data_IF_330003553609
#
_entry.id   IF_330003553609
#
_cell.length_a   1.000
_cell.length_b   1.000
_cell.length_c   1.000
_cell.angle_alpha   90.00
_cell.angle_beta   90.00
_cell.angle_gamma   90.00
#
_symmetry.space_group_name_H-M   'P 1'
#
loop_
_entity.id
_entity.type
_entity.pdbx_description
1 polymer ?
#
# COMPACT_ATOMS: atom_id res chain seq x y z
N UNK A 1 17.79 -4.34 7.17
CA UNK A 1 16.60 -3.68 7.52
C UNK A 1 16.17 -2.62 6.73
N UNK A 2 14.91 -2.91 6.33
CA UNK A 2 14.35 -1.87 5.28
C UNK A 2 13.62 -1.07 6.25
N UNK A 3 13.43 0.34 5.96
CA UNK A 3 12.81 1.11 6.93
C UNK A 3 13.64 2.48 7.32
N UNK A 4 15.01 1.87 7.39
CA UNK A 4 16.86 3.35 7.93
C UNK A 4 17.02 4.13 7.27
N UNK A 5 16.39 4.08 6.09
CA UNK A 5 16.87 5.22 5.18
C UNK A 5 15.22 6.09 5.26
N UNK A 6 16.15 7.48 4.80
CA UNK A 6 14.63 8.51 4.28
C UNK A 6 14.91 8.61 2.31
N UNK A 7 13.84 8.71 2.26
CA UNK A 7 13.57 8.80 0.50
C UNK A 7 13.97 10.44 0.49
N UNK A 8 15.60 10.73 0.50
CA UNK A 8 16.09 11.72 -0.06
C UNK A 8 17.28 11.80 -0.54
N UNK A 9 17.46 12.89 -1.72
CA UNK A 9 18.95 12.39 -2.71
C UNK A 9 18.82 11.19 -3.12
N UNK A 10 20.12 10.46 -2.83
CA UNK A 10 20.39 9.46 -4.02
C UNK A 10 19.60 8.51 -3.71
N UNK A 11 19.15 8.36 -2.34
CA UNK A 11 17.98 7.31 -1.74
C UNK A 11 16.35 7.29 -2.63
N UNK A 12 16.28 8.78 -2.78
CA UNK A 12 14.46 9.12 -3.55
C UNK A 12 14.86 8.44 -5.17
N UNK A 13 15.89 8.30 -6.11
CA UNK A 13 16.47 8.29 -6.94
C UNK A 13 16.81 6.46 -7.54
N UNK A 14 17.13 5.81 -6.34
CA UNK A 14 16.95 4.41 -6.14
C UNK A 14 15.74 3.79 -5.87
N UNK A 15 14.80 4.74 -5.19
CA UNK A 15 13.24 4.29 -4.70
C UNK A 15 12.52 4.57 -5.80
N UNK A 16 12.88 5.57 -6.83
CA UNK A 16 11.71 5.93 -8.07
C UNK A 16 12.57 5.00 -8.98
N UNK A 17 13.71 4.49 -9.47
CA UNK A 17 14.43 3.51 -9.86
C UNK A 17 13.47 2.20 -10.22
N UNK A 18 13.83 1.85 -8.71
CA UNK A 18 13.06 0.13 -8.21
C UNK A 18 11.20 0.59 -8.32
N UNK A 19 10.71 1.55 -8.10
CA UNK A 19 9.35 1.58 -8.24
C UNK A 19 9.23 1.15 -9.73
N UNK A 20 10.14 2.32 -10.24
CA UNK A 20 9.67 1.96 -12.02
C UNK A 20 9.86 0.18 -12.52
N UNK A 21 10.79 -0.03 -11.89
CA UNK A 21 10.86 -1.80 -12.09
C UNK A 21 9.91 -2.50 -11.74
N UNK A 22 9.78 -2.32 -10.48
CA UNK A 22 8.54 -3.27 -9.50
C UNK A 22 7.06 -2.89 -10.93
N UNK A 23 6.97 -1.55 -10.96
CA UNK A 23 5.54 -1.50 -11.44
C UNK A 23 5.51 -2.09 -13.04
N UNK A 24 6.28 -1.85 -14.02
CA UNK A 24 6.72 -2.53 -15.48
C UNK A 24 6.53 -4.31 -15.17
N UNK A 25 7.06 -5.01 -14.19
CA UNK A 25 6.86 -6.22 -14.04
C UNK A 25 5.96 -6.68 -13.60
N UNK A 26 5.18 -6.00 -12.61
CA UNK A 26 3.83 -6.60 -12.40
C UNK A 26 2.85 -6.44 -13.70
N UNK A 27 2.98 -4.83 -14.58
CA UNK A 27 2.28 -4.81 -15.51
C UNK A 27 2.67 -6.15 -16.52
N UNK A 28 3.61 -6.55 -16.51
CA UNK A 28 4.02 -7.60 -17.67
C UNK A 28 3.39 -8.63 -16.85
N UNK A 29 2.87 -9.02 -15.78
CA UNK A 29 2.34 -10.26 -15.42
C UNK A 29 0.62 -9.61 -15.33
N UNK A 30 0.10 -8.59 -15.71
CA UNK A 30 -1.40 -8.37 -15.79
C UNK A 30 -1.73 -8.23 -14.20
N UNK A 31 -1.06 -7.67 -13.24
CA UNK A 31 -1.52 -7.57 -11.72
C UNK A 31 -1.99 -5.96 -11.99
N UNK A 32 -3.19 -6.05 -11.52
CA UNK A 32 -4.01 -4.84 -11.08
C UNK A 32 -3.22 -4.35 -9.74
N UNK A 33 -2.46 -2.96 -9.95
CA UNK A 33 -1.73 -2.55 -8.82
C UNK A 33 -2.25 -1.21 -8.92
N UNK A 34 -1.79 -0.35 -8.41
CA UNK A 34 -1.91 1.30 -7.96
C UNK A 34 -1.03 1.83 -7.17
N UNK A 35 0.16 2.94 -6.84
CA UNK A 35 0.08 3.74 -6.17
C UNK A 35 -0.36 3.96 -5.02
N UNK A 36 0.25 3.98 -3.83
CA UNK A 36 -0.60 4.15 -1.99
C UNK A 36 0.62 4.43 -1.50
N UNK A 37 -0.15 4.80 -0.35
CA UNK A 37 -0.02 5.08 1.12
C UNK A 37 1.19 6.74 1.18
N UNK A 38 2.13 6.73 1.55
CA UNK A 38 3.09 8.00 1.58
C UNK A 38 3.20 8.36 0.32
N UNK A 39 3.50 7.29 -0.65
CA UNK A 39 4.31 7.29 -1.84
C UNK A 39 3.25 8.23 -2.70
N UNK A 40 1.79 7.51 -2.67
CA UNK A 40 1.29 8.64 -3.64
C UNK A 40 0.67 9.81 -2.91
N UNK A 41 0.54 9.87 -1.88
CA UNK A 41 0.21 11.35 -1.11
C UNK A 41 1.45 12.51 -1.79
N UNK A 42 2.92 11.88 -1.44
CA UNK A 42 3.92 12.52 -1.58
C UNK A 42 3.45 13.24 -3.35
N UNK A 43 3.99 12.28 -4.30
CA UNK A 43 3.55 12.54 -5.55
C UNK A 43 2.68 14.01 -5.88
N UNK A 44 1.45 13.36 -5.31
CA UNK A 44 0.07 14.24 -5.43
C UNK A 44 0.32 15.57 -4.89
N UNK A 45 0.67 15.54 -3.72
CA UNK A 45 0.31 16.47 -2.91
C UNK A 45 2.03 17.56 -3.21
N UNK A 46 3.24 17.10 -3.24
CA UNK A 46 4.35 17.62 -3.06
C UNK A 46 5.27 17.38 -4.67
N UNK A 47 4.78 16.31 -5.61
CA UNK A 47 5.54 16.07 -7.16
C UNK A 47 6.92 15.53 -6.86
N UNK A 48 6.55 14.84 -5.33
CA UNK A 48 7.86 14.24 -5.36
C UNK A 48 7.18 12.80 -4.01
N UNK A 49 8.28 11.93 -3.85
CA UNK A 49 8.41 11.11 -2.97
C UNK A 49 8.75 12.02 -1.47
N UNK A 50 8.24 11.68 -0.24
CA UNK A 50 8.10 12.03 0.92
C UNK A 50 9.39 11.89 1.66
N UNK A 51 10.33 12.88 1.47
CA UNK A 51 11.90 12.95 2.02
C UNK A 51 11.90 12.08 3.41
N UNK A 52 11.47 11.89 4.54
CA UNK A 52 10.90 11.81 5.74
C UNK A 52 10.41 9.89 5.95
N UNK A 53 9.90 9.73 4.69
CA UNK A 53 9.84 8.29 4.04
C UNK A 53 10.67 7.26 4.03
N UNK A 54 10.48 6.37 4.43
CA UNK A 54 11.38 5.13 4.14
C UNK A 54 11.18 3.84 2.95
N UNK A 55 10.00 3.52 2.88
CA UNK A 55 9.70 2.61 1.80
C UNK A 55 9.21 3.18 0.46
N UNK A 56 8.89 2.67 -0.85
CA UNK A 56 7.83 2.61 -1.55
C UNK A 56 6.43 1.92 -1.53
N UNK A 57 5.04 2.61 -1.36
CA UNK A 57 4.30 2.14 -0.89
C UNK A 57 3.08 1.80 -2.35
N UNK A 58 3.27 0.56 -3.08
CA UNK A 58 2.31 0.03 -3.89
C UNK A 58 0.96 -0.76 -3.35
N UNK A 59 -0.23 -0.92 -3.72
CA UNK A 59 -1.33 -1.57 -3.84
C UNK A 59 -1.67 -2.98 -5.01
N UNK A 60 -2.00 -3.71 -4.98
CA UNK A 60 -2.48 -5.01 -5.71
C UNK A 60 -3.46 -5.42 -5.47
N UNK A 61 -4.05 -6.02 -5.75
CA UNK A 61 -5.82 -6.75 -5.76
C UNK A 61 -5.36 -8.05 -5.31
N UNK A 62 -5.67 -8.83 -4.31
CA UNK A 62 -5.57 -9.97 -3.98
C UNK A 62 -5.92 -11.27 -4.83
N UNK A 63 -6.98 -11.02 -5.43
CA UNK A 63 -7.05 -11.68 -6.91
C UNK A 63 -6.43 -12.18 -7.67
N UNK A 64 -5.36 -11.26 -7.34
CA UNK A 64 -3.78 -11.28 -8.60
C UNK A 64 -3.00 -11.93 -7.66
N UNK A 65 -2.96 -12.86 -6.39
CA UNK A 65 -1.82 -13.27 -5.62
C UNK A 65 -1.75 -14.54 -6.65
N UNK A 66 -1.46 -14.90 -7.66
CA UNK A 66 -0.92 -15.71 -8.33
C UNK A 66 0.19 -14.95 -9.08
N UNK A 67 -0.80 -14.32 -10.00
CA UNK A 67 0.26 -13.28 -10.96
C UNK A 67 1.47 -12.29 -9.54
N UNK A 68 0.79 -12.05 -8.56
CA UNK A 68 1.91 -11.18 -8.37
C UNK A 68 2.89 -12.15 -7.03
N UNK A 69 3.26 -13.43 -7.70
CA UNK A 69 3.56 -13.97 -6.94
C UNK A 69 4.93 -14.80 -8.10
N UNK A 70 4.17 -14.81 -9.39
CA UNK A 70 5.18 -14.96 -10.96
C UNK A 70 6.03 -13.69 -10.94
N UNK A 71 5.21 -12.42 -10.80
CA UNK A 71 6.41 -10.92 -10.62
C UNK A 71 6.97 -11.09 -9.39
N UNK A 72 6.86 -11.57 -8.72
CA UNK A 72 7.98 -11.63 -7.49
C UNK A 72 8.81 -13.04 -7.56
N UNK A 73 8.74 -13.87 -8.56
CA UNK A 73 9.75 -15.18 -9.56
C UNK A 73 10.71 -14.00 -10.19
N UNK A 74 9.93 -13.41 -11.18
CA UNK A 74 10.75 -12.89 -12.02
C UNK A 74 11.45 -11.76 -11.30
N UNK A 75 11.41 -11.01 -10.65
CA UNK A 75 11.82 -9.97 -9.63
C UNK A 75 13.24 -10.44 -9.33
N UNK A 76 12.70 -11.77 -8.51
CA UNK A 76 14.26 -12.48 -7.75
C UNK A 76 15.43 -13.53 -9.03
N UNK A 77 14.87 -13.49 -10.67
CA UNK A 77 15.83 -13.64 -10.91
C UNK A 77 16.55 -12.82 -11.84
N UNK A 78 16.10 -11.35 -11.76
CA UNK A 78 16.33 -10.26 -11.72
C UNK A 78 17.97 -9.43 -11.04
N UNK A 79 17.66 -10.49 -9.93
CA UNK A 79 18.44 -10.56 -9.03
C UNK A 79 17.94 -9.59 -7.64
N UNK A 80 16.80 -9.14 -7.32
CA UNK A 80 15.86 -8.60 -6.36
C UNK A 80 15.99 -9.11 -5.39
N UNK A 81 15.95 -8.35 -4.14
CA UNK A 81 15.50 -9.37 -3.08
C UNK A 81 14.17 -9.51 -2.85
N UNK A 82 13.60 -10.36 -3.09
CA UNK A 82 12.09 -10.34 -2.89
C UNK A 82 11.93 -11.29 -1.15
N UNK A 83 11.05 -10.51 -0.86
CA UNK A 83 10.26 -11.37 0.40
C UNK A 83 8.76 -11.12 0.95
N UNK A 84 7.96 -12.19 0.98
CA UNK A 84 6.36 -12.13 1.44
C UNK A 84 6.24 -12.82 2.29
N UNK A 85 4.91 -12.39 3.06
CA UNK A 85 4.32 -12.48 4.29
C UNK A 85 3.13 -13.07 4.19
N UNK A 86 2.19 -13.43 4.61
CA UNK A 86 0.57 -14.21 4.53
C UNK A 86 0.02 -13.72 5.99
N UNK A 87 -1.48 -13.88 5.32
CA UNK A 87 -2.39 -13.33 7.00
C UNK A 87 -2.31 -14.43 7.78
N UNK A 88 -1.63 -14.16 9.45
CA UNK A 88 -2.20 -15.29 10.35
C UNK A 88 -3.20 -15.75 10.54
N UNK A 89 -4.32 -14.78 10.14
CA UNK A 89 -5.63 -15.35 10.94
C UNK A 89 -6.58 -14.77 9.54
N UNK A 90 -7.75 -15.22 10.00
CA UNK A 90 -8.84 -14.56 8.72
C UNK A 90 -9.54 -13.69 9.42
N UNK A 91 -9.86 -12.40 8.49
CA UNK A 91 -10.25 -11.30 9.10
C UNK A 91 -11.17 -10.75 7.61
N UNK A 92 -12.52 -10.75 7.60
CA UNK A 92 -13.31 -10.84 6.53
C UNK A 92 -13.37 -11.37 4.98
N UNK A 93 -13.15 -10.86 4.07
CA UNK A 93 -12.29 -11.24 2.71
C UNK A 93 -10.54 -11.51 2.41
N UNK A 94 -10.04 -11.03 3.93
CA UNK A 94 -8.83 -11.25 4.41
C UNK A 94 -8.68 -12.96 4.81
N UNK A 95 -8.47 -14.18 4.09
CA UNK A 95 -8.00 -15.31 4.62
C UNK A 95 -6.97 -15.76 4.81
N UNK A 96 -6.62 -16.16 6.14
CA UNK A 96 -5.65 -17.26 6.73
C UNK A 96 -5.20 -17.30 5.45
N UNK A 97 -3.49 -17.55 5.46
CA UNK A 97 -2.77 -18.01 4.78
C UNK A 97 -2.48 -17.42 2.95
N UNK A 98 -3.37 -16.07 2.63
CA UNK A 98 -3.66 -15.76 1.54
C UNK A 98 -1.75 -14.72 1.83
N UNK A 99 -1.82 -14.52 0.80
CA UNK A 99 -1.32 -13.15 0.59
C UNK A 99 -1.46 -12.16 0.87
N UNK A 100 -0.50 -11.40 1.98
CA UNK A 100 -0.64 -10.01 2.47
C UNK A 100 0.18 -8.52 2.13
N UNK A 101 1.65 -9.18 1.57
CA UNK A 101 2.33 -8.03 0.69
C UNK A 101 4.03 -9.06 0.48
N UNK A 102 4.64 -7.93 -0.48
CA UNK A 102 4.99 -8.61 -1.27
C UNK A 102 6.21 -7.20 -0.88
N UNK A 103 7.44 -7.70 -0.61
CA UNK A 103 8.30 -6.91 -0.26
C UNK A 103 9.83 -6.43 -0.79
N UNK A 104 10.25 -5.80 -2.02
CA UNK A 104 11.04 -6.31 -2.99
C UNK A 104 11.96 -5.00 -2.72
N UNK A 105 13.28 -5.67 -2.52
CA UNK A 105 14.59 -4.75 -1.85
C UNK A 105 15.94 -5.11 -2.79
N UNK A 106 16.25 -3.41 -3.00
CA UNK A 106 17.55 -3.03 -4.14
C UNK A 106 18.59 -2.28 -2.87
N UNK A 107 19.04 -3.33 -2.11
CA UNK A 107 20.31 -2.62 -1.17
C UNK A 107 19.29 -1.98 0.22
N UNK A 108 18.86 -0.78 0.30
CA UNK A 108 18.35 -0.32 1.62
C UNK A 108 17.15 0.01 1.47
N UNK A 109 16.94 0.26 0.06
CA UNK A 109 15.31 0.77 -0.64
C UNK A 109 14.37 -0.20 -0.80
N UNK A 110 13.05 -0.40 -0.56
CA UNK A 110 11.89 -1.38 -0.52
C UNK A 110 10.66 -0.78 -1.28
N UNK A 111 10.15 -1.13 -1.88
CA UNK A 111 9.15 -1.22 -2.20
C UNK A 111 8.19 -2.57 -1.44
N UNK A 112 6.95 -1.69 -0.82
CA UNK A 112 6.03 -2.71 -0.52
C UNK A 112 4.53 -2.50 -1.43
N UNK A 113 4.19 -4.13 -2.23
CA UNK A 113 3.15 -4.48 -2.79
C UNK A 113 2.31 -5.04 -1.90
N UNK A 114 1.34 -4.31 -0.78
CA UNK A 114 0.42 -4.40 -0.02
C UNK A 114 -0.38 -4.79 -0.68
N UNK A 115 -1.32 -5.85 -0.62
CA UNK A 115 -2.42 -7.07 -1.03
C UNK A 115 -3.75 -6.55 -0.23
N UNK A 116 -4.61 -6.05 -0.47
CA UNK A 116 -5.78 -5.45 -0.16
C UNK A 116 -6.71 -6.78 -1.08
N UNK A 117 -7.96 -7.55 -0.28
CA UNK A 117 -9.14 -8.20 -0.92
C UNK A 117 -10.10 -7.57 -0.49
N UNK A 118 -11.30 -7.68 -1.37
CA UNK A 118 -12.60 -6.90 -1.38
C UNK A 118 -13.78 -7.76 -0.97
N UNK A 119 -14.44 -7.58 -0.33
CA UNK A 119 -16.08 -7.88 -0.03
C UNK A 119 -17.07 -7.21 -1.33
N UNK A 120 -17.95 -7.12 -1.19
CA UNK A 120 -19.04 -6.38 -1.76
C UNK A 120 -18.80 -4.86 -1.52
N UNK A 121 -18.45 -4.17 -0.53
CA UNK A 121 -18.42 -3.28 -0.12
C UNK A 121 -17.28 -1.95 0.18
N UNK A 122 -16.38 -2.64 -0.24
CA UNK A 122 -14.82 -2.30 1.06
C UNK A 122 -13.66 -3.02 0.38
N UNK A 123 -12.54 -2.47 0.05
CA UNK A 123 -11.45 -2.91 -0.07
C UNK A 123 -10.93 -3.16 1.18
N UNK A 124 -10.04 -4.07 2.10
CA UNK A 124 -9.49 -4.09 3.21
C UNK A 124 -8.38 -4.82 3.16
N UNK A 125 -7.30 -4.30 4.02
CA UNK A 125 -5.99 -4.35 4.25
C UNK A 125 -5.29 -4.60 5.51
N UNK A 126 -4.25 -5.12 6.03
CA UNK A 126 -3.80 -5.09 7.39
C UNK A 126 -1.81 -4.54 7.22
N UNK A 127 -1.70 -3.44 8.13
CA UNK A 127 -0.76 -2.85 8.43
C UNK A 127 0.06 -3.19 10.14
N UNK A 128 1.27 -3.72 9.46
CA UNK A 128 2.64 -3.99 11.15
C UNK A 128 2.17 -4.75 11.43
N UNK A 129 3.06 -4.99 12.40
CA UNK A 129 2.89 -6.35 12.98
C UNK A 129 1.81 -6.42 14.22
N UNK A 130 1.06 -5.67 14.46
CA UNK A 130 0.14 -5.07 15.34
C UNK A 130 -1.55 -5.74 15.26
N UNK A 131 -1.44 -5.71 13.58
CA UNK A 131 -2.23 -6.04 12.83
C UNK A 131 -3.52 -4.92 12.84
N UNK A 132 -3.16 -3.91 13.05
CA UNK A 132 -4.07 -2.60 12.35
C UNK A 132 -4.81 -2.62 11.35
N UNK A 133 -6.41 -2.96 11.27
CA UNK A 133 -7.28 -2.96 10.07
C UNK A 133 -7.60 -2.23 9.63
N UNK A 134 -7.61 -1.77 7.94
CA UNK A 134 -8.28 -0.98 7.68
C UNK A 134 -9.57 -1.36 6.40
N UNK A 135 -9.88 -0.63 5.88
CA UNK A 135 -10.53 -0.23 4.66
C UNK A 135 -11.18 0.64 3.92
N UNK A 136 -11.22 1.09 2.48
CA UNK A 136 -11.55 1.86 1.93
C UNK A 136 -12.92 1.41 1.44
N UNK A 137 -13.83 2.34 0.42
CA UNK A 137 -14.99 2.06 -0.25
C UNK A 137 -14.18 1.72 -1.35
N UNK A 138 -15.11 0.63 -2.11
CA UNK A 138 -14.45 -0.40 -2.99
C UNK A 138 -14.36 -0.15 -4.55
N UNK A 139 -15.31 1.18 -4.93
CA UNK A 139 -15.33 1.86 -5.99
C UNK A 139 -13.46 2.54 -6.42
N UNK A 140 -13.00 2.82 -5.41
CA UNK A 140 -11.46 3.42 -5.13
C UNK A 140 -10.44 2.39 -6.03
N UNK A 141 -10.64 1.21 -6.09
CA UNK A 141 -9.90 -0.13 -6.98
C UNK A 141 -10.64 -0.47 -7.85
N UNK A 142 -11.53 -0.51 -8.37
CA UNK A 142 -12.11 -0.85 -9.60
C UNK A 142 -11.96 -0.86 -11.02
N UNK A 143 -11.64 0.61 -11.04
CA UNK A 143 -10.62 1.21 -11.88
C UNK A 143 -9.66 1.54 -11.41
N UNK A 144 -8.42 2.25 -12.33
CA UNK A 144 -7.18 2.80 -11.88
C UNK A 144 -7.49 3.99 -12.46
N UNK A 145 -7.39 5.31 -11.94
CA UNK A 145 -6.81 6.68 -13.03
C UNK A 145 -5.13 6.50 -12.90
N UNK A 146 -4.45 7.31 -13.73
CA UNK A 146 -3.13 7.44 -14.16
C UNK A 146 -2.61 8.49 -13.31
N UNK A 147 -1.15 8.91 -13.40
CA UNK A 147 -0.75 9.93 -12.45
C UNK A 147 0.85 10.15 -13.88
N UNK A 148 1.21 11.07 -14.48
CA UNK A 148 2.50 10.75 -14.98
C UNK A 148 3.35 11.43 -13.51
N UNK A 149 4.36 10.74 -13.24
CA UNK A 149 5.71 10.89 -12.14
C UNK A 149 6.63 11.09 -13.22
N UNK A 150 7.70 11.80 -12.71
CA UNK A 150 9.14 12.00 -13.82
C UNK A 150 9.09 11.24 -14.80
N UNK A 151 8.29 11.57 -16.46
CA UNK A 151 8.22 11.09 -17.21
C UNK A 151 7.56 9.18 -16.89
N UNK A 152 6.88 9.04 -16.13
CA UNK A 152 6.72 7.27 -16.17
C UNK A 152 5.40 7.50 -15.46
N UNK A 153 4.41 6.54 -16.85
CA UNK A 153 3.00 6.75 -15.78
C UNK A 153 2.45 5.68 -14.98
N UNK A 154 2.14 6.13 -14.00
CA UNK A 154 2.11 4.97 -12.71
C UNK A 154 -0.08 4.57 -12.77
N UNK A 155 -0.37 4.12 -12.19
CA UNK A 155 -1.90 3.67 -12.07
C UNK A 155 -2.39 4.06 -10.64
N UNK A 156 -3.05 4.78 -10.64
CA UNK A 156 -3.11 5.36 -9.17
C UNK A 156 -4.81 4.61 -8.45
N UNK A 157 -5.48 5.29 -7.64
CA UNK A 157 -7.04 5.23 -7.04
C UNK A 157 -7.63 5.84 -7.66
N UNK A 158 -8.61 5.70 -8.10
CA UNK A 158 -10.10 6.25 -8.99
C UNK A 158 -10.04 7.32 -7.74
N UNK A 159 -10.61 8.56 -8.46
CA UNK A 159 -10.61 9.99 -7.92
C UNK A 159 -9.77 10.41 -6.94
N UNK A 160 -8.22 10.25 -7.01
CA UNK A 160 -7.28 10.50 -6.45
C UNK A 160 -7.03 11.07 -5.07
N UNK A 161 -8.29 12.15 -5.42
CA UNK A 161 -8.21 13.37 -4.83
C UNK A 161 -9.11 13.29 -3.20
N UNK A 162 -10.25 12.59 -3.49
CA UNK A 162 -11.01 12.12 -2.79
C UNK A 162 -10.65 10.47 -2.11
N UNK A 163 -9.97 9.46 -2.62
CA UNK A 163 -9.23 8.50 -1.97
C UNK A 163 -8.23 8.74 -0.78
N UNK A 164 -7.76 10.28 -1.17
CA UNK A 164 -6.19 10.86 -0.34
C UNK A 164 -7.30 11.82 1.19
N UNK A 165 -8.44 12.15 1.04
CA UNK A 165 -9.12 12.85 2.00
C UNK A 165 -9.86 11.33 2.35
N UNK A 166 -10.74 10.13 1.79
CA UNK A 166 -10.81 9.67 2.75
C UNK A 166 -10.09 8.71 3.75
N UNK A 167 -8.71 8.65 3.08
CA UNK A 167 -7.15 8.25 4.17
C UNK A 167 -6.55 8.69 5.05
N UNK A 168 -6.75 10.41 5.11
CA UNK A 168 -6.09 11.35 5.40
C UNK A 168 -6.54 12.41 5.89
N UNK A 169 -8.18 12.23 5.78
CA UNK A 169 -8.72 14.08 6.02
C UNK A 169 -7.84 14.98 5.48
N UNK A 170 -7.71 15.91 5.99
CA UNK A 170 -6.88 17.43 5.41
C UNK A 170 -5.14 16.59 5.05
N UNK A 171 -5.50 15.88 3.81
CA UNK A 171 -4.15 15.66 3.37
C UNK A 171 -3.46 16.43 2.69
N UNK A 172 -3.76 17.93 2.30
CA UNK A 172 -3.18 18.88 1.97
C UNK A 172 -2.38 19.67 2.87
N UNK A 173 -2.94 19.26 4.04
CA UNK A 173 -2.07 20.28 5.00
C UNK A 173 -0.50 18.97 5.61
N UNK A 174 0.54 19.40 5.75
CA UNK A 174 1.53 18.59 6.35
C UNK A 174 1.48 18.32 7.30
N UNK A 175 1.20 17.19 7.73
CA UNK A 175 1.40 16.87 9.50
C UNK A 175 2.21 16.20 10.11
N UNK A 176 3.33 16.77 10.35
CA UNK A 176 4.80 16.20 11.08
C UNK A 176 4.90 14.84 11.45
N UNK A 177 4.06 14.96 12.55
CA UNK A 177 3.63 13.14 13.44
C UNK A 177 2.55 12.48 13.47
N UNK A 178 2.61 12.53 11.94
CA UNK A 178 1.57 11.37 11.58
C UNK A 178 1.61 9.66 11.62
N UNK A 179 1.08 9.18 12.54
CA UNK A 179 0.61 8.02 13.09
C UNK A 179 -0.14 7.04 12.27
N UNK A 180 0.45 6.59 11.12
CA UNK A 180 -0.76 5.17 10.26
C UNK A 180 -0.92 4.61 10.90
N UNK A 181 -0.90 4.48 11.89
CA UNK A 181 -1.24 2.89 12.99
C UNK A 181 -2.93 4.13 13.68
N UNK A 182 -2.79 5.11 13.97
CA UNK A 182 -3.90 5.96 15.23
C UNK A 182 -4.21 6.89 14.11
N UNK A 183 -3.93 7.52 13.12
CA UNK A 183 -4.93 8.56 12.33
C UNK A 183 -4.97 8.50 11.16
N UNK A 184 -4.98 7.08 10.32
CA UNK A 184 -5.38 6.72 9.01
C UNK A 184 -6.60 6.93 9.21
N UNK A 185 -7.76 7.49 8.55
CA UNK A 185 -9.14 7.66 8.85
C UNK A 185 -9.96 5.96 8.37
N UNK A 186 -9.33 5.13 7.19
CA UNK A 186 -9.16 4.23 6.95
C UNK A 186 -9.18 2.61 8.49
N UNK A 187 -8.50 3.48 9.16
CA UNK A 187 -8.91 2.43 10.25
C UNK A 187 -10.16 1.97 11.01
N UNK A 188 -10.20 0.46 10.82
CA UNK A 188 -11.49 0.24 11.08
C UNK A 188 -11.39 0.27 12.95
N UNK A 189 -12.35 0.92 13.01
CA UNK A 189 -12.62 1.04 14.86
C UNK A 189 -13.57 -0.23 15.45
N UNK A 190 -12.78 -0.82 16.27
CA UNK A 190 -13.99 -1.76 17.28
C UNK A 190 -15.37 -1.18 17.52
N UNK A 191 -16.24 -1.34 17.22
CA UNK A 191 -17.14 -0.59 17.71
C UNK A 191 -16.99 -1.27 19.35
N UNK A 192 -17.58 0.29 20.14
CA UNK A 192 -17.47 0.34 21.87
C UNK A 192 -18.41 -1.17 21.94
N UNK A 193 -18.02 -1.81 23.05
CA UNK A 193 -18.71 -2.95 23.15
C UNK A 193 -19.84 -2.33 24.28
N UNK A 194 -20.73 -2.52 24.08
CA UNK A 194 -22.24 -1.76 25.43
C UNK A 194 -22.19 -3.00 25.93
N UNK A 195 -22.03 -2.40 27.44
CA UNK A 195 -21.70 -3.33 28.58
C UNK A 195 -23.55 -3.33 28.48
N UNK A 196 -23.82 -4.39 28.14
CA UNK A 196 -25.01 -5.41 28.72
C UNK A 196 -24.90 -4.99 30.60
N UNK A 197 -25.41 -4.31 30.70
CA UNK A 197 -25.77 -3.95 32.02
C UNK A 197 -26.94 -5.33 32.72
N UNK A 198 -27.07 -6.32 32.81
CA UNK A 198 -27.98 -7.44 33.41
C UNK A 198 -28.34 -6.56 34.90
N UNK A 199 -29.52 -6.26 34.43
CA UNK A 199 -30.10 -5.45 35.69
C UNK A 199 -31.25 -6.76 36.33
N UNK A 200 -30.91 -7.28 37.24
CA UNK A 200 -31.66 -8.17 37.85
C UNK A 200 -32.74 -7.55 38.80
#
# INVERSE_FOLDING_TARGET
MAGKIKLEGENAEKAEALMKVVSEVLSKHHVRFGLDGGTLLGIVREQRLLPWDNDIDLVAHGEDSSRIKEAGAELKEMGYRVKTAKFKETYGPMKKRKLRIMKVLSGLVCVDVIVKYSDEDFFYWVVSKKQVKKRVPRHFYETFDEIEFNGVTYPVPANVREYLSVRYGDWETVVKDYNFKKDDVAIIKRAPQTSENETT
#
